data_IF_394272982996
#
_entry.id   IF_394272982996
#
_cell.length_a   1.000
_cell.length_b   1.000
_cell.length_c   1.000
_cell.angle_alpha   90.00
_cell.angle_beta   90.00
_cell.angle_gamma   90.00
#
_symmetry.space_group_name_H-M   'P 1'
#
loop_
_entity.id
_entity.type
_entity.pdbx_description
1 polymer ?
#
# COMPACT_ATOMS: atom_id res chain seq x y z
N UNK A 1 10.00 -14.69 -11.22
CA UNK A 1 8.36 -15.49 -10.94
C UNK A 1 7.40 -14.30 -10.34
N UNK A 2 7.43 -14.19 -9.07
CA UNK A 2 6.92 -13.09 -8.30
C UNK A 2 7.17 -11.82 -8.51
N UNK A 3 8.15 -11.08 -8.64
CA UNK A 3 8.95 -9.94 -8.58
C UNK A 3 8.56 -9.50 -9.74
N UNK A 4 8.53 -9.59 -10.53
CA UNK A 4 7.87 -9.45 -11.96
C UNK A 4 6.57 -9.01 -12.38
N UNK A 5 6.02 -10.36 -11.59
CA UNK A 5 4.77 -10.31 -11.49
C UNK A 5 4.23 -8.73 -11.23
N UNK A 6 4.17 -9.26 -9.95
CA UNK A 6 4.03 -7.60 -9.17
C UNK A 6 4.04 -6.41 -9.97
N UNK A 7 5.36 -6.34 -10.14
CA UNK A 7 5.82 -5.23 -11.15
C UNK A 7 5.09 -4.99 -11.71
N UNK A 8 4.64 -6.16 -12.73
CA UNK A 8 3.74 -5.67 -14.33
C UNK A 8 2.48 -4.91 -13.30
N UNK A 9 1.97 -6.06 -12.71
CA UNK A 9 0.42 -5.63 -11.92
C UNK A 9 0.58 -4.00 -11.28
N UNK A 10 1.79 -3.69 -11.03
CA UNK A 10 1.51 -2.51 -10.23
C UNK A 10 1.41 -1.13 -11.37
N UNK A 11 2.61 -1.55 -12.54
CA UNK A 11 2.93 -0.52 -13.77
C UNK A 11 1.44 -0.45 -14.15
N UNK A 12 0.70 -1.96 -14.31
CA UNK A 12 -0.20 -2.62 -15.15
C UNK A 12 -1.44 -0.84 -14.60
N UNK A 13 -1.74 -1.13 -13.72
CA UNK A 13 -2.64 -0.41 -12.69
C UNK A 13 -2.24 1.21 -12.52
N UNK A 14 -1.34 1.62 -12.06
CA UNK A 14 -0.47 2.56 -12.91
C UNK A 14 -0.70 3.37 -13.97
N UNK A 15 -0.80 2.82 -14.99
CA UNK A 15 -0.45 3.15 -16.40
C UNK A 15 -2.10 3.05 -17.03
N UNK A 16 -3.53 2.88 -16.31
CA UNK A 16 -4.56 2.35 -16.57
C UNK A 16 -5.68 3.01 -15.37
N UNK A 17 -5.09 3.71 -14.12
CA UNK A 17 -5.82 4.52 -13.19
C UNK A 17 -5.36 5.44 -12.55
N UNK A 18 -5.74 6.88 -12.60
CA UNK A 18 -5.51 8.01 -11.61
C UNK A 18 -5.00 8.04 -10.32
N UNK A 19 -4.12 8.38 -10.17
CA UNK A 19 -3.82 8.42 -8.64
C UNK A 19 -4.46 8.73 -7.68
N UNK A 20 -5.71 9.52 -7.80
CA UNK A 20 -7.06 9.88 -7.15
C UNK A 20 -8.16 8.64 -7.08
N UNK A 21 -7.45 7.60 -7.91
CA UNK A 21 -8.86 6.40 -8.03
C UNK A 21 -8.18 4.93 -6.95
N UNK A 22 -6.07 5.01 -7.37
CA UNK A 22 -5.69 4.51 -6.03
C UNK A 22 -4.36 5.00 -5.74
N UNK A 23 -4.10 4.27 -4.57
CA UNK A 23 -2.60 4.55 -3.94
C UNK A 23 -2.08 3.43 -3.71
N UNK A 24 -1.15 3.19 -3.32
CA UNK A 24 -0.25 1.73 -3.34
C UNK A 24 0.67 2.08 -2.14
N UNK A 25 0.13 1.05 -1.42
CA UNK A 25 1.79 0.85 -0.17
C UNK A 25 2.20 -0.31 -0.52
N UNK A 26 3.87 -0.45 -1.28
CA UNK A 26 4.17 -1.45 -1.43
C UNK A 26 5.52 -2.08 -0.38
N UNK A 27 5.24 -3.35 0.39
CA UNK A 27 5.95 -3.70 1.03
C UNK A 27 6.70 -5.07 0.50
N UNK A 28 8.07 -5.02 1.00
CA UNK A 28 8.75 -6.39 0.75
C UNK A 28 9.49 -6.95 1.80
N UNK A 29 9.55 -8.50 2.27
CA UNK A 29 10.32 -8.86 3.34
C UNK A 29 11.46 -8.97 3.37
N UNK A 30 12.56 -8.71 2.24
CA UNK A 30 14.06 -9.29 2.13
C UNK A 30 14.72 -8.11 1.39
N UNK A 31 15.23 -7.64 1.90
CA UNK A 31 15.81 -6.17 1.59
C UNK A 31 15.66 -6.02 0.03
N UNK A 32 14.64 -5.80 -0.56
CA UNK A 32 14.14 -5.47 -1.42
C UNK A 32 14.33 -4.46 -2.72
N UNK A 33 14.72 -5.08 -3.87
CA UNK A 33 14.96 -4.81 -5.24
C UNK A 33 13.64 -4.67 -5.93
N UNK A 34 12.31 -5.76 -5.42
CA UNK A 34 11.31 -5.60 -6.09
C UNK A 34 10.77 -4.21 -6.46
N UNK A 35 10.44 -3.09 -6.03
CA UNK A 35 9.90 -2.00 -5.71
C UNK A 35 11.10 -0.92 -6.01
N UNK A 36 12.30 -1.25 -6.15
CA UNK A 36 12.95 -0.01 -6.84
C UNK A 36 12.54 0.84 -8.07
N UNK A 37 12.45 2.08 -8.00
CA UNK A 37 11.87 2.73 -8.98
C UNK A 37 10.64 3.06 -8.33
N UNK A 38 9.62 2.27 -8.04
CA UNK A 38 8.08 3.06 -7.50
C UNK A 38 7.90 3.61 -6.71
N UNK A 39 8.48 4.13 -5.52
CA UNK A 39 8.72 5.46 -4.95
C UNK A 39 8.20 6.38 -5.57
N UNK A 40 8.80 6.60 -7.12
CA UNK A 40 8.14 8.02 -7.90
C UNK A 40 7.13 8.26 -8.07
N UNK A 41 6.12 6.79 -8.65
CA UNK A 41 5.01 6.96 -9.27
C UNK A 41 4.13 7.72 -8.27
N UNK A 42 3.22 8.39 -9.02
CA UNK A 42 2.36 9.35 -7.97
C UNK A 42 1.24 8.66 -7.13
N UNK A 43 0.92 7.28 -7.56
CA UNK A 43 0.05 6.62 -7.18
C UNK A 43 0.35 5.83 -5.73
N UNK A 44 2.10 5.68 -5.12
CA UNK A 44 3.24 5.37 -4.07
C UNK A 44 2.80 6.43 -3.04
N UNK A 45 2.24 5.85 -2.03
CA UNK A 45 2.04 6.21 -1.03
C UNK A 45 3.26 5.93 0.14
N UNK A 46 3.62 5.01 0.00
CA UNK A 46 5.33 4.54 0.52
C UNK A 46 5.78 3.07 0.53
N UNK A 47 7.06 3.15 -0.03
CA UNK A 47 7.78 1.83 -0.09
C UNK A 47 8.02 1.24 1.64
N UNK A 48 8.05 0.39 2.20
CA UNK A 48 8.77 -0.38 3.01
C UNK A 48 9.52 -1.96 2.60
N UNK A 49 10.31 -2.05 3.22
CA UNK A 49 11.53 -2.75 2.55
C UNK A 49 11.97 -3.47 4.02
N UNK A 50 12.65 -4.44 3.96
CA UNK A 50 13.32 -5.12 4.83
C UNK A 50 13.06 -5.81 5.83
N UNK A 51 11.91 -6.19 5.99
CA UNK A 51 10.58 -6.37 7.04
C UNK A 51 11.16 -7.79 7.76
N UNK A 52 11.67 -8.31 7.62
CA UNK A 52 12.51 -9.34 8.21
C UNK A 52 13.61 -9.09 9.73
N UNK A 53 13.94 -7.86 9.18
CA UNK A 53 15.36 -7.38 10.12
C UNK A 53 14.80 -6.33 11.69
N UNK A 54 13.22 -6.00 10.96
CA UNK A 54 12.56 -4.99 11.53
C UNK A 54 11.47 -5.46 12.10
N UNK A 55 11.41 -6.22 13.05
CA UNK A 55 10.08 -6.76 13.35
C UNK A 55 9.43 -5.44 14.07
N UNK A 56 9.39 -4.61 14.48
CA UNK A 56 9.11 -3.10 15.21
C UNK A 56 8.32 -2.20 14.39
N UNK A 57 8.71 -2.38 12.87
CA UNK A 57 8.08 -1.96 11.60
C UNK A 57 7.10 -2.50 11.03
N UNK A 58 7.05 -3.85 11.26
CA UNK A 58 5.98 -4.53 10.91
C UNK A 58 4.66 -4.08 11.98
N UNK A 59 5.20 -4.06 12.84
CA UNK A 59 4.01 -3.85 14.28
C UNK A 59 3.22 -2.48 13.90
N UNK A 60 4.54 -1.44 13.80
CA UNK A 60 3.81 0.10 12.85
C UNK A 60 3.05 -0.39 11.80
N UNK A 61 3.36 -0.67 10.83
CA UNK A 61 2.87 -0.61 9.77
C UNK A 61 1.46 -1.61 9.82
N UNK A 62 0.98 -2.96 10.83
CA UNK A 62 -0.40 -3.02 11.12
C UNK A 62 -1.28 -1.95 11.76
N UNK A 63 -0.22 -1.13 12.77
CA UNK A 63 -1.06 -0.23 13.36
C UNK A 63 -1.47 0.92 12.42
N UNK A 64 -0.46 1.36 11.49
CA UNK A 64 -1.22 2.64 10.31
C UNK A 64 -2.42 1.78 9.19
N UNK A 65 -2.29 0.42 9.24
CA UNK A 65 -3.49 0.05 8.00
C UNK A 65 -4.92 0.17 9.14
N UNK A 66 -4.36 -0.67 10.04
CA UNK A 66 -5.81 -0.54 10.91
C UNK A 66 -6.37 1.02 11.02
N UNK A 67 -5.63 2.13 11.49
CA UNK A 67 -5.76 3.37 11.47
C UNK A 67 -6.57 4.12 10.01
N UNK A 68 -5.81 3.38 8.82
CA UNK A 68 -6.37 3.92 7.80
C UNK A 68 -7.27 3.25 7.17
N UNK A 69 -7.49 2.04 7.97
CA UNK A 69 -8.74 1.35 8.16
C UNK A 69 -10.15 1.86 8.87
N UNK A 70 -10.25 2.35 9.55
CA UNK A 70 -10.56 3.24 10.94
C UNK A 70 -11.22 4.80 10.39
N UNK A 71 -9.85 5.15 9.95
CA UNK A 71 -10.24 6.72 8.76
C UNK A 71 -11.36 6.64 8.16
N UNK A 72 -11.24 5.91 7.23
CA UNK A 72 -11.94 5.26 5.59
C UNK A 72 -13.55 4.81 6.31
N UNK A 73 -13.76 3.77 6.87
CA UNK A 73 -14.74 3.87 8.19
C UNK A 73 -15.74 5.31 8.33
N UNK A 74 -14.69 5.93 8.89
CA UNK A 74 -15.53 7.23 9.69
C UNK A 74 -16.24 8.21 8.58
N UNK A 75 -15.45 8.04 7.48
CA UNK A 75 -15.74 9.23 5.89
C UNK A 75 -16.80 8.46 5.25
N UNK A 76 -17.02 6.99 5.32
CA UNK A 76 -17.93 6.68 5.13
C UNK A 76 -19.28 6.96 5.80
N UNK A 77 -18.67 6.62 6.90
CA UNK A 77 -20.21 7.05 8.17
C UNK A 77 -20.38 8.49 8.22
N UNK A 78 -19.54 9.05 8.02
CA UNK A 78 -19.92 10.91 7.52
C UNK A 78 -21.20 11.09 6.53
N UNK A 79 -20.68 10.33 5.32
CA UNK A 79 -21.62 10.15 4.21
C UNK A 79 -23.05 9.79 4.23
N UNK A 80 -23.01 8.80 4.97
CA UNK A 80 -24.53 8.58 5.54
C UNK A 80 -24.29 6.52 5.11
N UNK A 81 -22.91 6.18 4.72
CA UNK A 81 -22.79 4.64 4.56
C UNK A 81 -22.70 3.76 5.44
N UNK A 82 -23.49 3.15 5.53
CA UNK A 82 -23.44 1.52 6.55
C UNK A 82 -21.67 1.08 6.10
N UNK A 83 -20.92 0.74 7.32
CA UNK A 83 -19.96 -0.13 6.74
C UNK A 83 -19.74 -1.04 7.74
N UNK A 84 -19.74 -2.54 7.22
CA UNK A 84 -20.15 -3.62 8.02
C UNK A 84 -19.22 -3.85 8.67
N UNK A 85 -20.15 -4.96 10.30
CA UNK A 85 -18.90 -5.47 11.26
C UNK A 85 -18.52 -6.91 10.28
#
# INVERSE_FOLDING_TARGET
>A
GKSEFLRTLILSLAATHHPDQINLLLTDFKGGSTFLGMEKLPHTAAVVTNMEEEAELVSRMGEVLTGELDRRQSILRQAGMQVGA
#
